data_IF_964551476597
#
_entry.id   IF_964551476597
#
_cell.length_a   1.000
_cell.length_b   1.000
_cell.length_c   1.000
_cell.angle_alpha   90.00
_cell.angle_beta   90.00
_cell.angle_gamma   90.00
#
_symmetry.space_group_name_H-M   'P 1'
#
loop_
_entity.id
_entity.type
_entity.pdbx_description
1 polymer ?
#
# COMPACT_ATOMS: atom_id res chain seq x y z
N UNK A 1 5.96 -32.54 18.51
CA UNK A 1 6.55 -30.67 18.16
C UNK A 1 5.36 -29.95 18.52
N UNK A 2 5.61 -29.37 19.11
CA UNK A 2 5.00 -28.14 20.72
C UNK A 2 4.91 -26.94 19.43
N UNK A 3 3.17 -26.43 19.09
CA UNK A 3 3.13 -25.36 17.96
C UNK A 3 4.03 -24.03 18.77
N UNK A 4 4.58 -23.82 18.45
CA UNK A 4 5.69 -22.56 18.87
C UNK A 4 4.30 -21.41 18.68
N UNK A 5 3.93 -20.64 19.61
CA UNK A 5 2.87 -19.85 19.92
C UNK A 5 3.12 -18.23 19.49
N UNK A 6 2.14 -17.65 18.95
CA UNK A 6 2.98 -16.44 18.07
C UNK A 6 3.68 -15.65 18.93
N UNK A 7 3.29 -15.64 20.15
CA UNK A 7 4.06 -14.45 21.18
C UNK A 7 5.76 -15.21 21.52
N UNK A 8 5.70 -16.47 21.44
CA UNK A 8 7.12 -16.95 21.24
C UNK A 8 7.95 -16.90 19.70
N UNK A 9 7.15 -16.78 18.71
CA UNK A 9 7.70 -16.15 17.17
C UNK A 9 8.31 -15.19 17.50
N UNK A 10 6.99 -13.86 17.48
CA UNK A 10 7.43 -12.88 18.08
C UNK A 10 8.49 -12.42 18.73
N UNK A 11 8.50 -13.30 20.06
CA UNK A 11 9.34 -12.68 21.40
C UNK A 11 10.71 -13.43 21.06
N UNK A 12 11.07 -14.60 20.07
CA UNK A 12 12.03 -14.91 19.18
C UNK A 12 12.92 -14.11 18.58
N UNK A 13 12.09 -13.45 17.40
CA UNK A 13 12.36 -12.05 16.78
C UNK A 13 12.91 -11.31 17.31
N UNK A 14 11.80 -10.86 18.33
CA UNK A 14 12.38 -9.60 18.94
C UNK A 14 13.99 -9.32 19.47
N UNK A 15 13.82 -10.91 20.63
CA UNK A 15 15.41 -11.48 21.46
C UNK A 15 16.12 -11.54 20.24
N UNK A 16 16.12 -12.56 19.26
CA UNK A 16 17.11 -12.12 18.27
C UNK A 16 17.52 -10.56 18.02
N UNK A 17 16.91 -9.98 17.69
CA UNK A 17 16.81 -8.70 17.19
C UNK A 17 17.82 -7.58 18.23
N UNK A 18 17.19 -7.85 19.91
CA UNK A 18 17.78 -7.49 21.35
C UNK A 18 19.03 -8.18 21.73
N UNK A 19 19.49 -9.22 21.26
CA UNK A 19 20.96 -9.90 21.98
C UNK A 19 21.73 -9.45 21.30
N UNK A 20 22.17 -9.42 20.05
CA UNK A 20 22.84 -9.43 18.71
C UNK A 20 23.57 -7.58 19.23
N UNK A 21 25.15 -7.81 19.46
CA UNK A 21 25.72 -6.49 19.84
C UNK A 21 25.61 -5.21 19.33
N UNK A 22 24.78 -5.28 18.07
CA UNK A 22 24.51 -4.48 17.09
C UNK A 22 23.61 -3.34 16.99
N UNK A 23 23.68 -2.99 18.24
CA UNK A 23 23.04 -1.66 18.78
C UNK A 23 23.94 -0.44 18.22
N UNK A 24 24.31 -0.55 17.01
CA UNK A 24 25.11 0.46 16.60
C UNK A 24 23.96 1.01 15.67
N UNK A 25 22.69 2.09 15.86
CA UNK A 25 22.13 2.56 15.02
C UNK A 25 23.15 3.39 14.66
N UNK A 26 22.78 4.02 12.96
CA UNK A 26 23.76 5.34 12.57
C UNK A 26 23.25 6.49 13.35
N UNK A 27 23.83 7.49 13.93
CA UNK A 27 23.82 8.69 14.93
C UNK A 27 23.15 9.43 14.69
N UNK A 28 21.86 8.89 14.49
CA UNK A 28 20.59 10.23 13.91
C UNK A 28 20.36 11.13 14.90
N UNK A 29 21.06 11.57 16.11
CA UNK A 29 21.00 12.65 16.72
C UNK A 29 21.59 13.80 16.34
N UNK A 30 22.52 13.80 15.25
CA UNK A 30 22.92 14.32 14.35
C UNK A 30 22.00 15.56 13.68
N UNK A 31 21.16 14.48 13.33
CA UNK A 31 19.77 14.87 12.03
C UNK A 31 18.71 15.39 12.90
N UNK A 32 18.50 14.17 14.00
CA UNK A 32 16.87 14.50 14.33
C UNK A 32 17.30 15.83 15.78
N UNK A 33 16.26 17.06 15.97
CA UNK A 33 16.26 18.28 17.00
C UNK A 33 16.26 16.30 18.33
N UNK A 34 17.02 16.87 19.64
CA UNK A 34 16.57 16.21 20.42
C UNK A 34 15.48 16.38 21.34
N UNK A 35 14.83 17.06 20.92
CA UNK A 35 13.10 17.63 21.49
C UNK A 35 11.92 16.41 20.66
N UNK A 36 12.68 16.01 19.46
CA UNK A 36 11.62 14.94 18.47
C UNK A 36 12.49 13.60 18.77
N UNK A 37 13.04 13.62 19.36
CA UNK A 37 13.89 12.26 20.06
C UNK A 37 13.46 11.30 20.34
N UNK A 38 11.98 11.73 20.98
CA UNK A 38 10.88 11.14 21.98
C UNK A 38 9.62 10.85 21.26
N UNK A 39 9.62 11.18 20.15
CA UNK A 39 7.96 11.26 19.46
C UNK A 39 8.50 10.32 18.51
N UNK A 40 6.92 10.00 17.98
CA UNK A 40 6.90 8.54 17.38
C UNK A 40 7.56 8.42 16.25
N UNK A 41 7.80 7.56 15.56
CA UNK A 41 9.07 6.95 14.97
C UNK A 41 8.28 7.80 13.36
N UNK A 42 7.17 7.48 13.09
CA UNK A 42 6.24 8.27 11.94
C UNK A 42 6.24 9.45 11.72
N UNK A 43 6.78 10.02 13.18
CA UNK A 43 6.73 11.71 13.25
C UNK A 43 8.48 11.68 12.87
N UNK A 44 8.86 11.03 13.29
CA UNK A 44 10.35 11.39 12.77
C UNK A 44 10.77 10.99 11.64
N UNK A 45 10.31 10.04 10.74
CA UNK A 45 10.18 9.68 9.55
C UNK A 45 9.73 10.71 7.92
N UNK A 46 8.54 11.25 8.86
CA UNK A 46 7.90 12.40 8.01
C UNK A 46 8.79 13.82 7.78
N UNK A 47 9.19 14.10 9.05
CA UNK A 47 9.72 15.69 9.27
C UNK A 47 11.02 15.48 9.27
N UNK A 48 11.97 14.36 9.37
CA UNK A 48 13.41 14.22 9.05
C UNK A 48 13.37 12.93 7.79
N UNK A 49 12.86 13.36 6.36
CA UNK A 49 13.39 12.24 5.12
C UNK A 49 14.84 11.62 5.69
N UNK A 50 16.09 12.53 5.59
CA UNK A 50 17.28 12.21 5.78
C UNK A 50 17.41 11.11 6.55
N UNK A 51 17.07 10.96 7.71
CA UNK A 51 16.91 9.91 8.51
C UNK A 51 16.82 8.53 8.03
N UNK A 52 15.90 8.21 6.84
CA UNK A 52 15.52 7.18 6.44
C UNK A 52 16.42 6.87 5.27
N UNK A 53 16.98 7.75 4.78
CA UNK A 53 18.21 7.75 3.47
C UNK A 53 19.22 7.27 4.16
N UNK A 54 19.95 7.39 5.29
CA UNK A 54 21.47 7.23 6.02
C UNK A 54 20.80 5.95 7.13
N UNK A 55 19.24 5.65 7.45
CA UNK A 55 19.40 4.27 7.86
C UNK A 55 19.16 3.26 6.48
N UNK A 56 18.39 3.46 5.94
CA UNK A 56 18.68 2.68 4.51
C UNK A 56 19.70 2.30 3.48
N UNK A 57 20.94 3.62 3.50
CA UNK A 57 22.10 3.54 3.18
C UNK A 57 23.29 2.88 3.94
N UNK A 58 23.31 2.39 5.37
CA UNK A 58 23.97 1.17 6.11
C UNK A 58 24.18 -0.39 5.34
N UNK A 59 24.96 -0.80 4.97
CA UNK A 59 24.93 -2.23 4.29
C UNK A 59 24.50 -2.88 5.45
N UNK A 60 24.56 -3.15 6.50
CA UNK A 60 24.09 -3.96 7.38
C UNK A 60 22.60 -3.87 7.99
N UNK A 61 21.80 -3.02 7.60
CA UNK A 61 20.62 -2.81 7.80
C UNK A 61 20.17 -3.21 6.57
N UNK A 62 20.68 -2.49 5.52
CA UNK A 62 20.04 -2.91 4.18
C UNK A 62 20.32 -4.86 3.89
N UNK A 63 21.09 -5.38 4.12
CA UNK A 63 21.28 -6.57 4.48
C UNK A 63 19.83 -7.48 5.50
N UNK A 64 20.02 -6.68 6.40
CA UNK A 64 18.88 -7.50 7.25
C UNK A 64 17.35 -7.52 6.61
N UNK A 65 17.11 -5.97 6.44
CA UNK A 65 15.65 -5.76 5.55
C UNK A 65 15.63 -6.69 4.35
N UNK A 66 16.83 -6.78 3.37
CA UNK A 66 16.90 -7.38 2.57
C UNK A 66 16.15 -9.05 2.69
N UNK A 67 16.62 -9.82 3.85
CA UNK A 67 16.61 -10.99 4.28
C UNK A 67 15.19 -10.98 4.50
N UNK A 68 14.66 -9.90 5.08
CA UNK A 68 13.41 -10.05 5.80
C UNK A 68 11.73 -9.78 5.04
N UNK A 69 12.35 -8.80 4.04
CA UNK A 69 11.13 -8.67 2.55
C UNK A 69 11.52 -10.73 1.95
N UNK A 70 12.96 -10.85 1.55
CA UNK A 70 12.95 -12.36 1.14
C UNK A 70 11.69 -13.49 1.78
N UNK A 71 11.86 -13.63 3.60
CA UNK A 71 11.31 -14.16 3.94
C UNK A 71 9.62 -13.89 4.15
N UNK A 72 9.16 -12.94 4.32
CA UNK A 72 7.91 -12.12 4.10
C UNK A 72 7.51 -12.96 3.05
N UNK A 73 7.50 -12.60 1.96
CA UNK A 73 7.29 -13.24 0.47
C UNK A 73 6.70 -14.39 0.88
N UNK A 74 6.85 -15.48 1.69
CA UNK A 74 6.56 -16.45 2.17
C UNK A 74 5.63 -16.68 3.41
N UNK A 75 5.20 -15.68 4.30
CA UNK A 75 4.87 -15.70 5.25
C UNK A 75 2.88 -15.08 5.11
N UNK A 76 2.17 -15.59 6.40
CA UNK A 76 0.79 -15.05 6.01
C UNK A 76 0.43 -13.83 5.94
N UNK A 77 -0.60 -13.98 5.64
CA UNK A 77 -1.24 -12.36 5.40
C UNK A 77 -0.98 -11.12 6.67
N UNK A 78 -1.45 -11.73 7.62
CA UNK A 78 -1.25 -10.97 9.58
C UNK A 78 0.25 -10.82 9.57
N UNK A 79 1.17 -11.25 9.33
CA UNK A 79 2.72 -11.68 9.84
C UNK A 79 3.20 -10.13 8.74
N UNK A 80 2.33 -10.24 6.89
CA UNK A 80 3.67 -9.40 6.24
C UNK A 80 2.31 -8.05 6.37
N UNK A 81 1.41 -8.18 7.25
CA UNK A 81 0.68 -6.81 7.55
C UNK A 81 1.57 -5.79 8.41
N UNK A 82 1.94 -6.58 9.66
CA UNK A 82 2.88 -5.76 10.90
C UNK A 82 4.15 -5.49 10.14
N UNK A 83 4.53 -6.20 9.29
CA UNK A 83 6.16 -5.39 8.44
C UNK A 83 6.03 -4.47 7.76
N UNK A 84 5.01 -4.70 7.15
CA UNK A 84 4.74 -3.54 6.26
C UNK A 84 4.17 -1.89 7.34
N UNK A 85 3.54 -1.89 8.10
CA UNK A 85 3.15 -1.09 8.93
C UNK A 85 4.36 -0.68 9.19
N UNK A 86 5.47 -0.94 9.97
CA UNK A 86 7.23 -0.42 10.04
C UNK A 86 7.88 -0.20 8.66
N UNK A 87 7.58 -0.59 7.87
CA UNK A 87 8.54 -0.69 6.18
C UNK A 87 7.67 0.90 5.48
N UNK A 88 5.94 0.82 5.33
CA UNK A 88 5.37 1.56 4.69
C UNK A 88 6.22 3.51 5.18
N UNK A 89 6.05 4.11 6.86
CA UNK A 89 6.44 5.13 7.01
C UNK A 89 8.24 5.11 6.28
N UNK A 90 8.84 4.13 6.61
CA UNK A 90 10.47 4.24 6.43
C UNK A 90 10.48 4.59 4.70
N UNK A 91 9.88 3.72 3.81
CA UNK A 91 9.61 3.92 2.54
C UNK A 91 9.25 5.28 2.13
N UNK A 92 8.27 5.64 2.48
CA UNK A 92 7.53 6.92 2.01
C UNK A 92 8.56 7.79 2.82
N UNK A 93 9.39 8.23 4.06
CA UNK A 93 9.62 8.64 4.04
C UNK A 93 11.64 8.90 2.99
N UNK A 94 11.64 7.76 2.90
CA UNK A 94 12.87 7.64 2.27
C UNK A 94 13.39 8.50 0.49
N UNK A 95 11.28 7.98 -0.50
CA UNK A 95 10.97 9.36 -1.58
C UNK A 95 10.95 10.32 -1.34
N UNK A 96 10.97 10.84 -0.10
CA UNK A 96 11.03 12.47 0.10
C UNK A 96 12.28 12.50 0.64
N UNK A 97 13.39 11.79 0.44
CA UNK A 97 14.87 11.76 1.12
C UNK A 97 15.61 12.03 -0.31
N UNK A 98 16.77 13.20 -0.07
CA UNK A 98 17.51 13.84 -1.42
C UNK A 98 18.06 12.37 -2.11
N UNK A 99 18.72 11.65 -1.40
CA UNK A 99 18.89 10.48 -2.55
C UNK A 99 17.95 10.13 -3.19
N UNK A 100 16.90 9.89 -3.10
CA UNK A 100 15.99 9.51 -4.21
C UNK A 100 15.54 10.60 -5.07
N UNK A 101 15.20 12.06 -4.39
CA UNK A 101 15.04 13.11 -5.22
C UNK A 101 16.19 13.46 -6.50
N UNK A 102 17.44 13.17 -6.30
CA UNK A 102 18.71 13.49 -6.92
C UNK A 102 18.66 12.01 -7.71
N UNK A 103 17.66 11.06 -8.16
CA UNK A 103 18.16 9.90 -8.65
C UNK A 103 18.84 8.72 -8.55
N UNK A 104 19.87 8.71 -7.27
CA UNK A 104 20.60 7.98 -6.89
C UNK A 104 20.22 6.17 -6.62
N UNK A 105 19.93 5.58 -7.87
CA UNK A 105 19.40 4.19 -8.11
C UNK A 105 20.26 3.08 -7.44
N UNK A 106 21.75 3.60 -7.40
CA UNK A 106 23.15 2.89 -6.53
C UNK A 106 22.18 2.49 -5.03
N UNK A 107 21.81 3.93 -4.44
CA UNK A 107 21.50 3.70 -3.10
C UNK A 107 20.26 2.49 -2.31
N UNK A 108 21.33 1.59 -1.38
CA UNK A 108 20.46 0.31 -0.58
C UNK A 108 18.84 0.69 -0.29
N UNK A 109 18.62 1.99 -0.09
CA UNK A 109 16.92 2.35 -0.02
C UNK A 109 16.40 2.46 -1.28
N UNK A 110 16.76 2.58 -2.31
CA UNK A 110 16.44 2.45 -3.73
C UNK A 110 15.88 1.03 -4.33
N UNK A 111 16.81 0.24 -3.87
CA UNK A 111 16.97 -0.84 -3.73
C UNK A 111 15.67 -1.88 -3.63
N UNK A 112 15.53 -1.82 -1.86
CA UNK A 112 14.77 -2.08 -0.75
C UNK A 112 13.34 -1.42 -1.04
N UNK A 113 12.92 0.11 -1.31
CA UNK A 113 11.97 0.44 -1.10
C UNK A 113 11.64 0.28 -2.84
N UNK A 114 12.21 0.46 -3.76
CA UNK A 114 11.53 0.45 -5.07
C UNK A 114 11.67 -0.73 -5.97
N UNK A 115 12.45 -2.07 -5.55
CA UNK A 115 12.64 -3.09 -6.54
C UNK A 115 12.02 -3.92 -5.78
N UNK A 116 12.35 -4.06 -4.38
CA UNK A 116 12.03 -5.06 -3.34
C UNK A 116 10.06 -4.91 -2.89
N UNK A 117 10.46 -3.98 -2.31
CA UNK A 117 8.44 -3.08 -2.19
C UNK A 117 7.62 -2.43 -3.30
N UNK A 118 8.11 -2.64 -4.56
CA UNK A 118 7.42 -1.81 -5.68
C UNK A 118 6.97 -0.01 -5.45
N UNK A 119 7.39 0.13 -4.42
CA UNK A 119 7.12 1.64 -3.93
C UNK A 119 7.25 2.66 -5.01
N UNK A 120 8.43 2.39 -6.17
CA UNK A 120 8.49 3.00 -7.12
C UNK A 120 7.71 3.02 -8.15
N UNK A 121 6.75 2.08 -8.39
CA UNK A 121 5.97 1.67 -9.32
C UNK A 121 4.75 2.16 -9.48
N UNK A 122 4.75 2.61 -10.94
CA UNK A 122 3.45 3.96 -11.60
C UNK A 122 2.15 2.94 -10.75
N UNK A 123 2.09 1.60 -10.26
CA UNK A 123 0.82 1.42 -9.44
C UNK A 123 0.28 2.14 -8.42
N UNK A 124 1.36 2.21 -7.81
CA UNK A 124 1.24 2.29 -6.50
C UNK A 124 0.82 4.23 -6.23
N UNK A 125 0.88 4.96 -6.79
CA UNK A 125 0.68 6.49 -7.41
C UNK A 125 -0.73 6.35 -7.23
N UNK A 126 -1.11 7.38 -6.09
CA UNK A 126 -2.67 7.15 -5.52
C UNK A 126 -3.29 7.95 -6.77
N UNK A 127 -2.24 8.54 -7.87
CA UNK A 127 -3.78 9.40 -9.05
C UNK A 127 -3.89 8.04 -9.81
N UNK A 128 -2.92 7.03 -9.78
CA UNK A 128 -3.80 5.82 -10.58
C UNK A 128 -4.78 4.73 -10.34
N UNK A 129 -4.91 5.23 -9.27
CA UNK A 129 -6.43 4.27 -8.74
C UNK A 129 -7.00 5.04 -8.49
N UNK A 130 -7.17 6.73 -9.18
CA UNK A 130 -8.17 7.77 -9.27
C UNK A 130 -8.75 7.42 -10.70
N UNK A 131 -7.52 7.14 -11.39
CA UNK A 131 -7.94 7.19 -13.19
C UNK A 131 -8.55 5.77 -13.17
N UNK A 132 -7.59 4.64 -12.77
CA UNK A 132 -8.48 3.24 -13.07
C UNK A 132 -9.54 2.75 -11.95
N UNK A 133 -10.26 3.51 -10.99
CA UNK A 133 -11.45 3.74 -10.46
C UNK A 133 -12.48 4.91 -11.28
N UNK A 134 -11.89 6.02 -11.72
CA UNK A 134 -12.91 6.86 -12.42
C UNK A 134 -13.38 6.17 -13.98
N UNK A 135 -12.58 5.28 -15.01
CA UNK A 135 -12.77 4.90 -15.97
C UNK A 135 -13.68 3.48 -15.50
N UNK A 136 -13.69 2.70 -13.83
CA UNK A 136 -14.51 1.30 -14.00
C UNK A 136 -16.09 2.04 -13.42
N UNK A 137 -15.94 3.18 -13.37
CA UNK A 137 -17.18 3.91 -12.48
C UNK A 137 -17.56 4.07 -13.72
N UNK A 138 -16.87 4.58 -14.66
CA UNK A 138 -17.93 4.81 -15.53
C UNK A 138 -18.55 4.16 -16.96
N UNK A 139 -17.40 2.74 -16.98
CA UNK A 139 -18.45 2.03 -17.23
C UNK A 139 -19.39 1.23 -17.09
N UNK A 140 -19.50 0.74 -15.47
CA UNK A 140 -20.36 0.27 -14.68
C UNK A 140 -22.00 0.97 -14.81
N UNK A 141 -21.78 2.96 -15.04
CA UNK A 141 -22.73 3.63 -15.25
C UNK A 141 -23.26 3.74 -16.66
N UNK A 142 -22.01 3.22 -17.35
CA UNK A 142 -22.92 2.80 -18.93
C UNK A 142 -23.54 1.85 -18.62
N UNK A 143 -22.97 0.69 -18.28
CA UNK A 143 -24.12 -0.56 -17.89
C UNK A 143 -25.24 -0.79 -17.73
N UNK A 144 -25.54 0.10 -16.49
CA UNK A 144 -26.94 0.65 -15.69
C UNK A 144 -27.79 1.49 -16.51
N UNK A 145 -27.09 2.57 -16.86
CA UNK A 145 -27.93 3.55 -17.78
C UNK A 145 -28.22 2.72 -19.24
N UNK A 146 -27.65 2.04 -19.77
CA UNK A 146 -27.93 1.21 -21.02
C UNK A 146 -28.87 -0.16 -20.73
N UNK A 147 -28.41 -0.46 -19.48
CA UNK A 147 -30.36 -1.48 -19.33
C UNK A 147 -31.56 -0.66 -18.70
N UNK A 148 -31.01 0.62 -18.02
CA UNK A 148 -32.55 1.45 -17.39
C UNK A 148 -32.74 1.87 -18.98
N UNK A 149 -32.14 2.29 -19.42
CA UNK A 149 -32.79 2.94 -21.00
C UNK A 149 -32.98 1.52 -22.20
N UNK A 150 -32.76 0.64 -22.10
CA UNK A 150 -33.63 -0.39 -22.39
C UNK A 150 -35.07 -0.88 -22.02
N UNK A 151 -34.97 -0.94 -20.84
CA UNK A 151 -36.10 -1.18 -19.78
C UNK A 151 -37.21 0.16 -19.72
N UNK A 152 -36.76 1.47 -20.10
CA UNK A 152 -37.50 2.47 -20.04
C UNK A 152 -38.29 2.37 -21.48
N UNK A 153 -37.19 1.99 -22.28
CA UNK A 153 -38.04 2.27 -23.98
C UNK A 153 -38.79 1.24 -24.46
N UNK A 154 -38.62 -0.22 -23.58
CA UNK A 154 -39.66 -1.24 -23.34
C UNK A 154 -41.28 -1.05 -22.61
N UNK A 155 -40.77 0.11 -21.70
CA UNK A 155 -41.97 0.13 -21.66
C UNK A 155 -42.62 1.16 -22.37
N UNK A 156 -42.34 2.01 -22.99
CA UNK A 156 -42.78 2.97 -23.90
C UNK A 156 -43.45 2.38 -24.80
N UNK A 157 -43.40 1.45 -25.32
CA UNK A 157 -43.78 0.46 -26.71
C UNK A 157 -44.83 0.01 -25.85
N UNK A 158 -45.49 -0.31 -24.37
CA UNK A 158 -46.31 -1.15 -23.75
C UNK A 158 -47.43 -0.17 -23.77
N UNK A 159 -47.40 1.46 -23.49
CA UNK A 159 -48.34 2.23 -23.85
C UNK A 159 -49.00 3.29 -24.60
N UNK A 160 -48.70 3.19 -26.22
CA UNK A 160 -49.02 3.10 -27.12
C UNK A 160 -49.80 1.98 -28.32
N UNK A 161 -50.75 2.01 -28.03
CA UNK A 161 -51.32 0.88 -29.06
C UNK A 161 -52.93 0.53 -28.60
N UNK A 162 -54.05 1.13 -28.96
CA UNK A 162 -55.14 0.50 -29.29
C UNK A 162 -56.50 -0.17 -28.46
N UNK A 163 -57.12 0.55 -27.97
CA UNK A 163 -58.34 0.32 -27.76
C UNK A 163 -59.10 -0.69 -28.86
N UNK A 164 -59.23 -1.98 -28.36
CA UNK A 164 -59.72 -2.84 -29.58
C UNK A 164 -61.54 -2.86 -28.43
N UNK A 165 -62.17 -1.92 -28.22
CA UNK A 165 -63.72 -2.14 -28.00
C UNK A 165 -64.40 -3.18 -28.69
N UNK A 166 -64.43 -4.82 -28.37
CA UNK A 166 -65.56 -5.67 -29.20
C UNK A 166 -66.83 -5.25 -28.56
N UNK A 167 -67.64 -4.14 -29.39
CA UNK A 167 -68.90 -4.80 -29.63
C UNK A 167 -69.34 -5.72 -30.05
N UNK A 168 -70.69 -6.01 -29.96
CA UNK A 168 -71.47 -6.44 -30.48
C UNK A 168 -71.75 -8.26 -30.90
N UNK A 169 -72.59 -8.38 -30.37
CA UNK A 169 -74.12 -9.41 -30.77
C UNK A 169 -73.80 -10.31 -31.58
N UNK A 170 -74.57 -11.98 -30.73
CA UNK A 170 -75.74 -12.10 -31.28
C UNK A 170 -75.15 -13.29 -32.89
N UNK A 171 -76.30 -14.50 -32.70
CA UNK A 171 -77.50 -14.88 -32.77
C UNK A 171 -77.43 -15.70 -31.33
#
# INVERSE_FOLDING_TARGET
MQSMNKAQLQQAILLSLLQNPANHIPEISNIVSPEDLHKDEKFIFNKYPRVAQVFLEDDRVFRILEAFLEIEKNQPEDIRKEFWEGMDPLCHAFMKAPAYINGNKKHNGYKICCEMADYCSFYKQTWFFIVCGAVGFLLLVAIAGGVFFIIRRKNKKKLGGGNTKKGGSKP
#
